data_IF_183157585660
#
_entry.id   IF_183157585660
#
_cell.length_a   1.000
_cell.length_b   1.000
_cell.length_c   1.000
_cell.angle_alpha   90.00
_cell.angle_beta   90.00
_cell.angle_gamma   90.00
#
_symmetry.space_group_name_H-M   'P 1'
#
loop_
_entity.id
_entity.type
_entity.pdbx_description
1 polymer ?
#
# COMPACT_ATOMS: atom_id res chain seq x y z
N UNK A 1 -2.36 -5.22 -19.05
CA UNK A 1 -3.01 -6.67 -18.52
C UNK A 1 -1.75 -7.31 -17.33
N UNK A 2 -2.09 -7.79 -16.54
CA UNK A 2 -1.41 -7.94 -15.56
C UNK A 2 -1.28 -10.01 -15.89
N UNK A 3 -0.32 -10.83 -15.36
CA UNK A 3 -0.12 -11.91 -15.48
C UNK A 3 0.28 -12.91 -14.32
N UNK A 4 -0.41 -13.65 -14.03
CA UNK A 4 0.03 -14.14 -12.85
C UNK A 4 0.38 -15.80 -13.77
N UNK A 5 1.93 -16.61 -13.32
CA UNK A 5 2.07 -17.65 -13.96
C UNK A 5 2.56 -18.86 -13.05
N UNK A 6 2.26 -20.36 -13.78
CA UNK A 6 2.89 -21.38 -12.23
C UNK A 6 4.37 -21.29 -13.05
N UNK A 7 4.93 -22.07 -11.73
CA UNK A 7 6.47 -22.28 -11.57
C UNK A 7 6.12 -23.23 -12.97
N UNK A 8 5.89 -23.86 -13.76
CA UNK A 8 6.10 -24.51 -15.35
C UNK A 8 6.05 -23.12 -16.47
N UNK A 9 5.79 -22.38 -16.18
CA UNK A 9 5.91 -21.14 -17.20
C UNK A 9 4.24 -20.75 -17.61
N UNK A 10 3.03 -21.54 -17.35
CA UNK A 10 2.16 -21.36 -17.97
C UNK A 10 1.27 -20.49 -17.08
N UNK A 11 0.13 -19.76 -17.86
CA UNK A 11 -0.71 -18.80 -17.33
C UNK A 11 -1.57 -19.27 -16.22
N UNK A 12 -1.36 -18.85 -14.70
CA UNK A 12 -2.66 -19.16 -13.64
C UNK A 12 -3.89 -19.24 -14.49
N UNK A 13 -5.04 -20.60 -13.89
CA UNK A 13 -6.59 -20.46 -14.12
C UNK A 13 -6.80 -18.84 -13.47
N UNK A 14 -7.51 -17.83 -14.59
CA UNK A 14 -8.28 -16.86 -14.17
C UNK A 14 -7.67 -15.51 -14.83
N UNK A 15 -6.25 -15.73 -15.04
CA UNK A 15 -5.48 -14.57 -15.69
C UNK A 15 -5.60 -14.57 -17.09
N UNK A 16 -5.02 -13.34 -17.84
CA UNK A 16 -4.76 -12.20 -17.28
C UNK A 16 -5.46 -11.48 -16.87
N UNK A 17 -5.31 -10.55 -15.94
CA UNK A 17 -6.53 -9.76 -15.55
C UNK A 17 -6.29 -7.98 -16.21
N UNK A 18 -7.17 -7.17 -16.38
CA UNK A 18 -7.33 -6.39 -17.49
C UNK A 18 -6.81 -4.45 -16.19
N UNK A 19 -6.03 -4.27 -15.95
CA UNK A 19 -5.41 -3.12 -15.16
C UNK A 19 -5.98 -2.04 -16.11
N UNK A 20 -6.64 -1.50 -17.12
CA UNK A 20 -6.26 -1.07 -18.02
C UNK A 20 -7.58 0.07 -17.07
N UNK A 21 -6.98 1.14 -16.49
CA UNK A 21 -7.30 2.90 -15.93
C UNK A 21 -7.22 3.42 -17.46
N UNK A 22 -8.07 3.65 -19.14
CA UNK A 22 -8.21 4.77 -19.47
C UNK A 22 -7.38 4.63 -21.00
N UNK A 23 -7.90 4.60 -22.36
CA UNK A 23 -7.07 5.10 -23.56
C UNK A 23 -5.86 6.25 -23.58
N UNK A 24 -4.82 5.22 -23.08
CA UNK A 24 -3.25 6.36 -23.12
C UNK A 24 -2.30 5.81 -23.06
N UNK A 25 -2.02 4.33 -22.31
CA UNK A 25 -0.88 3.95 -21.55
C UNK A 25 -0.44 4.28 -20.12
N UNK A 26 -0.57 3.35 -19.72
CA UNK A 26 -0.47 3.54 -18.30
C UNK A 26 0.39 2.16 -17.58
N UNK A 27 1.85 2.90 -16.94
CA UNK A 27 2.41 1.97 -16.18
C UNK A 27 1.91 1.51 -14.99
N UNK A 28 1.31 0.01 -14.62
CA UNK A 28 0.95 -0.26 -13.14
C UNK A 28 2.93 -0.83 -12.44
N UNK A 29 2.08 0.15 -11.67
CA UNK A 29 3.30 0.42 -10.32
C UNK A 29 3.51 -1.20 -9.66
N UNK A 30 4.26 -1.32 -8.75
CA UNK A 30 4.82 -2.17 -7.88
C UNK A 30 3.62 -2.91 -6.97
N UNK A 31 3.45 -4.64 -7.29
CA UNK A 31 2.02 -5.12 -6.79
C UNK A 31 2.93 -5.49 -5.57
N UNK A 32 1.94 -5.61 -4.28
CA UNK A 32 1.60 -5.87 -3.16
C UNK A 32 0.91 -7.17 -2.90
N UNK A 33 1.49 -8.37 -1.92
CA UNK A 33 0.08 -9.14 -1.64
C UNK A 33 -0.39 -9.41 0.33
N UNK A 34 -0.63 -9.61 0.22
CA UNK A 34 -1.89 -10.09 1.94
C UNK A 34 -2.86 -10.85 1.87
N UNK A 35 -3.38 -11.56 2.41
CA UNK A 35 -4.53 -12.01 3.26
C UNK A 35 -5.36 -11.03 3.39
N UNK A 36 -5.84 -10.32 2.53
CA UNK A 36 -6.94 -9.50 3.63
C UNK A 36 -8.57 -9.57 4.18
N UNK A 37 -9.25 -10.66 3.07
CA UNK A 37 -10.37 -11.51 3.94
C UNK A 37 -10.03 -12.51 4.60
N UNK A 38 -9.36 -12.95 5.33
CA UNK A 38 -8.31 -13.74 6.15
C UNK A 38 -9.23 -15.21 5.41
N UNK A 39 -8.92 -15.06 4.78
CA UNK A 39 -9.49 -16.88 3.90
C UNK A 39 -8.34 -17.86 3.58
N UNK A 40 -7.39 -17.33 3.49
CA UNK A 40 -5.93 -18.33 3.63
C UNK A 40 -4.99 -17.81 2.44
N UNK A 41 -5.78 -17.61 1.29
CA UNK A 41 -4.98 -17.11 -0.13
C UNK A 41 -4.87 -15.83 0.45
N UNK A 42 -3.57 -15.54 -0.75
CA UNK A 42 -2.85 -14.10 -1.09
C UNK A 42 -3.81 -13.36 -2.01
N UNK A 43 -3.79 -12.13 -1.86
CA UNK A 43 -4.86 -11.29 -2.96
C UNK A 43 -3.77 -10.18 -3.24
N UNK A 44 -3.68 -10.35 -4.39
CA UNK A 44 -2.41 -9.04 -4.93
C UNK A 44 -3.15 -7.79 -5.02
N UNK A 45 -2.55 -6.75 -5.05
CA UNK A 45 -2.81 -5.22 -4.51
C UNK A 45 -1.42 -4.77 -5.48
N UNK A 46 -2.25 -3.44 -6.41
CA UNK A 46 -1.97 -2.86 -7.63
C UNK A 46 -2.40 -1.64 -7.61
N UNK A 47 -1.10 -0.49 -7.84
CA UNK A 47 -1.49 1.02 -8.08
C UNK A 47 -1.70 1.20 -9.55
N UNK A 48 -2.72 2.34 -10.63
CA UNK A 48 -2.17 2.10 -11.55
C UNK A 48 -2.00 4.15 -11.38
N UNK A 49 -1.67 4.67 -12.72
CA UNK A 49 -0.91 5.76 -12.99
C UNK A 49 -2.46 6.73 -12.75
N UNK A 50 -4.08 6.54 -12.99
CA UNK A 50 -4.71 7.31 -13.51
C UNK A 50 -5.63 7.01 -12.53
N UNK A 51 -5.72 7.34 -10.49
CA UNK A 51 -6.90 7.19 -10.38
C UNK A 51 -7.42 6.16 -9.57
N UNK A 52 -6.58 4.66 -9.79
CA UNK A 52 -7.54 3.59 -9.65
C UNK A 52 -6.49 3.17 -8.76
N UNK A 53 -6.74 1.79 -8.34
CA UNK A 53 -5.96 0.53 -7.48
C UNK A 53 -7.43 -0.24 -7.54
N UNK A 54 -5.89 -1.56 -7.75
CA UNK A 54 -6.71 -2.54 -7.90
C UNK A 54 -6.34 -3.38 -6.81
N UNK A 55 -7.47 -4.73 -6.67
CA UNK A 55 -7.16 -5.81 -5.65
C UNK A 55 -8.22 -6.87 -6.43
N UNK A 56 -7.16 -8.02 -6.39
CA UNK A 56 -7.79 -9.26 -6.79
C UNK A 56 -7.49 -10.59 -5.84
N UNK A 57 -8.25 -11.26 -6.10
CA UNK A 57 -7.79 -13.09 -5.44
C UNK A 57 -6.71 -13.57 -6.12
N UNK A 58 -5.94 -14.59 -6.19
CA UNK A 58 -5.14 -15.48 -6.22
C UNK A 58 -5.72 -16.06 -7.74
N UNK A 59 -7.38 -15.95 -7.91
CA UNK A 59 -8.20 -16.60 -8.96
C UNK A 59 -8.44 -15.61 -10.14
N UNK A 60 -7.93 -14.40 -9.40
CA UNK A 60 -8.28 -13.47 -10.57
C UNK A 60 -9.65 -12.48 -10.82
N UNK A 61 -10.43 -13.19 -9.67
CA UNK A 61 -11.79 -12.39 -9.18
C UNK A 61 -11.07 -11.46 -8.38
N UNK A 62 -12.20 -10.21 -8.05
CA UNK A 62 -11.82 -9.21 -7.20
C UNK A 62 -12.15 -9.01 -6.28
N UNK A 63 -11.35 -8.44 -5.25
CA UNK A 63 -11.66 -8.40 -4.04
C UNK A 63 -13.11 -7.40 -3.80
N UNK A 64 -13.75 -7.71 -2.90
CA UNK A 64 -14.91 -6.86 -2.12
C UNK A 64 -14.56 -5.25 -2.28
N UNK A 65 -15.61 -4.43 -2.91
CA UNK A 65 -15.35 -3.28 -2.80
C UNK A 65 -14.10 -2.29 -3.92
N UNK A 66 -13.63 -3.42 -4.75
CA UNK A 66 -12.37 -3.33 -5.73
C UNK A 66 -13.00 -3.52 -6.90
N UNK A 67 -12.10 -2.70 -8.20
CA UNK A 67 -11.64 -1.24 -8.01
C UNK A 67 -11.84 -0.51 -7.04
N UNK A 68 -10.85 0.19 -6.51
CA UNK A 68 -11.20 1.45 -6.20
C UNK A 68 -10.89 2.47 -7.37
N UNK A 69 -11.51 3.84 -7.50
CA UNK A 69 -10.96 4.56 -8.25
C UNK A 69 -11.71 6.02 -7.83
N UNK A 70 -10.80 7.04 -8.52
CA UNK A 70 -10.69 8.25 -8.28
C UNK A 70 -9.83 8.85 -6.92
N UNK A 71 -9.05 8.00 -5.94
CA UNK A 71 -8.34 7.88 -5.12
C UNK A 71 -6.95 8.89 -4.90
N UNK A 72 -6.88 9.83 -6.02
CA UNK A 72 -6.04 10.57 -6.18
C UNK A 72 -5.97 10.99 -7.65
N UNK A 73 -5.33 11.98 -7.51
CA UNK A 73 -4.94 12.49 -9.39
C UNK A 73 -3.35 11.20 -10.31
N UNK A 74 -2.47 11.25 -8.79
CA UNK A 74 -1.59 10.37 -9.37
C UNK A 74 -0.90 9.04 -7.95
N UNK A 75 -1.22 8.11 -8.60
CA UNK A 75 -0.50 7.30 -7.34
C UNK A 75 0.63 6.33 -8.13
N UNK A 76 1.66 6.35 -7.23
CA UNK A 76 2.63 6.12 -7.89
C UNK A 76 3.56 5.02 -6.87
N UNK A 77 3.55 4.67 -5.60
CA UNK A 77 3.57 4.24 -4.83
C UNK A 77 2.98 2.38 -4.65
N UNK A 78 3.54 1.55 -4.27
CA UNK A 78 3.36 0.47 -4.18
C UNK A 78 2.28 0.09 -2.64
N UNK A 79 1.64 -0.27 -2.65
CA UNK A 79 0.61 -0.55 -1.26
C UNK A 79 1.28 -0.95 -0.74
N UNK A 80 0.84 -0.75 1.13
CA UNK A 80 1.53 -1.55 2.12
C UNK A 80 0.25 -2.15 2.86
N UNK A 81 0.58 -3.12 3.04
CA UNK A 81 -0.85 -4.10 3.59
C UNK A 81 -0.49 -4.68 5.22
N UNK A 82 -1.18 -3.79 6.29
CA UNK A 82 -0.88 -4.61 7.43
C UNK A 82 -2.27 -4.16 8.18
N UNK A 83 -2.56 -4.53 9.57
CA UNK A 83 -3.59 -3.97 10.35
C UNK A 83 -3.46 -2.95 11.19
N UNK A 84 -3.87 -1.40 10.54
CA UNK A 84 -4.06 -0.36 11.10
C UNK A 84 -4.37 0.24 12.57
N UNK A 85 -6.04 0.11 12.00
CA UNK A 85 -6.76 -0.11 13.22
C UNK A 85 -6.80 -0.18 14.19
N UNK A 86 -6.04 -1.58 14.42
CA UNK A 86 -5.94 -2.76 15.16
C UNK A 86 -7.01 -3.42 15.50
N UNK A 87 -7.68 -3.87 14.53
CA UNK A 87 -9.14 -5.04 14.56
C UNK A 87 -9.13 -6.00 13.89
N UNK A 88 -7.72 -6.76 14.13
CA UNK A 88 -7.16 -7.81 13.72
C UNK A 88 -7.23 -8.27 12.39
N UNK A 89 -7.41 -7.55 11.23
CA UNK A 89 -7.53 -7.73 9.95
C UNK A 89 -6.43 -6.60 9.00
N UNK A 90 -6.05 -7.25 8.02
CA UNK A 90 -5.01 -6.29 7.71
C UNK A 90 -6.14 -5.19 6.65
N UNK A 91 -5.34 -4.22 6.43
CA UNK A 91 -5.86 -2.82 5.48
C UNK A 91 -5.01 -2.66 4.41
N UNK A 92 -5.13 -1.91 3.84
CA UNK A 92 -4.59 -1.61 2.64
C UNK A 92 -3.93 -0.11 2.97
N UNK A 93 -2.83 0.36 2.78
CA UNK A 93 -2.09 1.88 2.78
C UNK A 93 -1.14 1.99 1.46
N UNK A 94 -1.58 3.52 0.93
CA UNK A 94 -1.37 4.02 -0.24
C UNK A 94 -1.08 5.40 -0.30
N UNK A 95 0.17 6.15 -0.43
CA UNK A 95 0.20 7.21 -0.87
C UNK A 95 -0.60 7.96 -2.39
N UNK A 96 -1.70 8.98 -1.80
CA UNK A 96 -2.26 9.72 -2.89
C UNK A 96 -2.02 10.79 -3.16
N UNK A 97 -1.76 11.47 -4.30
CA UNK A 97 -1.43 12.69 -4.55
C UNK A 97 -2.87 13.15 -5.45
N UNK A 98 -3.19 14.49 -4.86
CA UNK A 98 -4.70 15.10 -5.06
C UNK A 98 -4.35 16.56 -5.40
N UNK A 99 -4.29 16.85 -6.24
CA UNK A 99 -3.71 18.38 -7.05
C UNK A 99 -2.24 18.60 -6.63
N UNK A 100 -1.55 19.40 -5.82
CA UNK A 100 -0.90 19.93 -5.02
C UNK A 100 -0.53 19.26 -3.69
N UNK A 101 -1.09 18.43 -3.45
CA UNK A 101 -1.40 17.72 -1.91
C UNK A 101 -0.80 16.53 -1.97
N UNK A 102 0.21 15.36 -0.91
CA UNK A 102 0.19 14.47 -0.88
C UNK A 102 -0.59 14.04 0.27
N UNK A 103 -1.11 12.93 0.22
CA UNK A 103 -1.54 12.06 1.40
C UNK A 103 -1.55 10.59 1.67
N UNK A 104 -1.43 10.51 2.81
CA UNK A 104 -1.61 9.18 2.98
C UNK A 104 -2.88 8.29 3.35
N UNK A 105 -3.80 7.39 2.25
CA UNK A 105 -4.67 7.30 2.62
C UNK A 105 -4.98 5.84 3.07
N UNK A 106 -5.58 5.35 3.86
CA UNK A 106 -5.75 3.39 4.28
C UNK A 106 -6.91 3.06 4.19
N UNK A 107 -7.45 1.80 3.60
CA UNK A 107 -8.75 1.71 3.31
C UNK A 107 -9.17 0.21 4.15
N UNK A 108 -9.67 -0.53 4.84
CA UNK A 108 -9.80 -1.57 4.97
C UNK A 108 -10.40 -2.60 4.13
N UNK A 109 -10.27 -3.95 5.09
CA UNK A 109 -10.38 -4.81 4.18
C UNK A 109 -11.88 -4.98 3.39
N UNK A 110 -13.11 -4.50 3.69
CA UNK A 110 -14.20 -4.04 2.39
C UNK A 110 -13.77 -2.57 1.46
N UNK A 111 -13.05 -1.90 1.53
CA UNK A 111 -12.42 -0.97 1.32
C UNK A 111 -13.05 0.42 1.27
N UNK A 112 -13.56 0.58 2.53
CA UNK A 112 -14.02 1.67 3.07
C UNK A 112 -12.27 2.44 3.54
N UNK A 113 -12.75 3.88 3.65
CA UNK A 113 -11.45 4.97 4.29
C UNK A 113 -11.47 4.43 5.59
N UNK A 114 -10.43 4.30 6.26
CA UNK A 114 -10.33 4.36 7.94
C UNK A 114 -10.44 5.50 8.38
N UNK A 115 -10.93 5.35 9.73
CA UNK A 115 -10.87 6.21 10.58
C UNK A 115 -9.59 7.18 10.91
N UNK A 116 -9.73 8.37 10.38
CA UNK A 116 -8.65 9.70 10.73
C UNK A 116 -8.18 9.58 9.61
N UNK A 117 -8.08 9.01 8.09
CA UNK A 117 -7.33 8.74 7.08
C UNK A 117 -8.29 9.91 6.25
N UNK A 118 -7.75 10.87 4.99
CA UNK A 118 -6.50 10.63 4.88
C UNK A 118 -5.62 11.50 5.92
N UNK A 119 -3.87 11.00 6.15
CA UNK A 119 -2.96 11.60 6.68
C UNK A 119 -2.59 12.90 5.36
N UNK A 120 -2.27 14.00 6.31
CA UNK A 120 -1.23 14.70 5.14
C UNK A 120 0.13 15.08 5.17
N UNK A 121 0.52 14.54 3.99
CA UNK A 121 2.13 14.79 3.92
C UNK A 121 2.71 15.75 3.40
N UNK A 122 1.86 16.72 2.80
CA UNK A 122 2.64 18.07 2.24
C UNK A 122 1.35 18.71 1.40
N UNK A 123 1.24 19.86 1.38
CA UNK A 123 0.41 21.48 0.49
C UNK A 123 1.83 22.14 -0.08
N UNK A 124 1.30 22.55 -1.38
CA UNK A 124 2.26 23.00 -2.21
C UNK A 124 3.37 22.87 -3.21
N UNK A 125 3.10 22.70 -4.24
CA UNK A 125 3.42 22.79 -5.61
C UNK A 125 4.57 21.20 -5.67
N UNK A 126 4.91 20.47 -4.38
CA UNK A 126 5.91 19.18 -4.80
C UNK A 126 4.56 18.12 -4.88
N UNK A 127 5.75 17.14 -5.83
CA UNK A 127 4.87 16.29 -6.06
C UNK A 127 6.07 15.21 -5.67
N UNK A 128 5.47 14.11 -4.79
CA UNK A 128 6.43 13.15 -4.00
C UNK A 128 6.29 12.03 -4.61
N UNK A 129 6.82 11.61 -5.91
CA UNK A 129 6.67 10.35 -6.63
C UNK A 129 7.49 9.27 -6.11
N UNK A 130 6.99 7.84 -5.84
CA UNK A 130 7.50 6.50 -5.49
C UNK A 130 8.48 6.39 -4.56
N UNK A 131 7.60 7.12 -3.51
CA UNK A 131 7.52 6.38 -1.72
C UNK A 131 7.49 5.50 -1.05
N UNK A 132 6.75 4.45 -1.31
CA UNK A 132 5.75 3.41 -0.44
C UNK A 132 6.06 4.33 0.73
N UNK A 133 5.00 4.29 1.79
CA UNK A 133 5.44 4.33 3.42
C UNK A 133 5.83 3.18 4.00
N UNK A 134 6.23 3.05 4.89
CA UNK A 134 6.69 2.26 5.94
C UNK A 134 6.03 2.32 7.15
N UNK A 135 5.46 1.12 7.43
CA UNK A 135 4.60 1.21 9.44
C UNK A 135 5.47 0.02 9.76
N UNK A 136 5.65 0.26 10.93
CA UNK A 136 6.74 -0.06 12.19
C UNK A 136 6.36 -0.26 13.56
N UNK A 137 6.97 -0.52 14.39
CA UNK A 137 6.99 -0.03 15.84
C UNK A 137 8.43 0.26 16.12
N UNK A 138 8.43 2.09 15.77
CA UNK A 138 9.93 2.56 15.68
C UNK A 138 10.73 3.08 16.72
N UNK A 139 10.07 3.18 17.43
CA UNK A 139 9.77 3.96 19.35
C UNK A 139 9.90 2.52 20.13
N UNK A 140 9.49 1.60 20.07
CA UNK A 140 8.95 0.73 21.00
C UNK A 140 8.02 0.61 21.85
N UNK A 141 7.41 1.62 21.79
CA UNK A 141 5.97 1.94 22.61
C UNK A 141 4.94 0.83 22.33
N UNK A 142 5.18 0.04 21.56
CA UNK A 142 4.49 -0.93 20.93
C UNK A 142 2.79 -0.33 20.12
N UNK A 143 2.88 1.09 20.01
CA UNK A 143 1.99 1.17 18.68
C UNK A 143 2.75 1.35 17.57
N UNK A 144 1.23 1.82 16.52
CA UNK A 144 2.03 1.75 14.72
C UNK A 144 2.64 3.23 14.42
N UNK A 145 3.82 3.19 14.08
CA UNK A 145 4.01 3.88 13.27
C UNK A 145 3.90 4.27 11.88
N UNK A 146 3.41 5.15 11.18
CA UNK A 146 3.35 5.64 9.85
C UNK A 146 4.64 6.13 9.26
N UNK A 147 5.61 6.14 8.75
CA UNK A 147 6.72 6.96 8.16
C UNK A 147 6.56 7.08 6.41
N UNK A 148 6.33 8.31 6.33
CA UNK A 148 6.42 8.82 4.71
C UNK A 148 7.42 9.78 4.92
N UNK A 149 7.84 9.52 3.31
CA UNK A 149 8.35 10.79 2.46
C UNK A 149 7.86 11.87 2.49
N UNK A 150 8.26 13.44 2.60
CA UNK A 150 7.57 14.53 2.13
C UNK A 150 8.36 15.70 1.72
N UNK A 151 7.83 16.71 0.40
CA UNK A 151 8.84 17.55 -0.16
C UNK A 151 7.80 18.75 0.36
N UNK A 152 8.48 19.39 1.76
CA UNK A 152 7.91 20.75 1.73
C UNK A 152 8.66 22.13 1.36
N UNK A 153 7.88 23.59 0.79
CA UNK A 153 8.45 24.37 0.47
C UNK A 153 9.15 25.23 1.57
N UNK A 154 10.12 25.46 1.44
CA UNK A 154 10.98 26.56 2.85
C UNK A 154 10.28 27.42 1.95
N UNK A 155 11.01 28.45 3.21
CA UNK A 155 10.64 29.89 3.11
C UNK A 155 12.21 30.65 1.88
N UNK A 156 11.79 30.87 0.68
CA UNK A 156 13.16 31.18 -0.05
C UNK A 156 13.29 30.20 -1.12
N UNK A 157 12.01 30.21 -1.56
CA UNK A 157 11.75 28.82 -2.92
C UNK A 157 12.45 28.07 -2.97
N UNK A 158 12.88 27.20 -2.29
CA UNK A 158 13.88 25.70 -2.22
C UNK A 158 12.69 24.45 -1.70
N UNK A 159 12.27 23.38 -2.08
CA UNK A 159 12.25 22.08 -1.80
C UNK A 159 13.04 21.67 -0.49
N UNK A 160 12.48 21.28 0.15
CA UNK A 160 13.24 20.37 1.44
C UNK A 160 12.23 19.24 1.68
N UNK A 161 13.06 17.98 1.42
CA UNK A 161 12.52 16.52 1.96
C UNK A 161 12.90 16.55 3.30
N UNK A 162 11.54 16.13 3.57
CA UNK A 162 11.56 15.49 5.00
C UNK A 162 11.04 13.96 5.04
N UNK A 163 11.24 13.48 6.46
CA UNK A 163 10.21 12.68 6.76
C UNK A 163 9.09 12.72 8.07
N UNK A 164 7.74 12.56 7.66
CA UNK A 164 6.74 12.50 8.33
C UNK A 164 6.92 11.25 8.91
N UNK A 165 6.62 11.20 10.39
CA UNK A 165 6.02 10.08 11.16
C UNK A 165 4.69 10.80 11.93
N UNK A 166 3.34 9.31 11.84
CA UNK A 166 2.51 9.59 12.70
C UNK A 166 2.39 8.12 13.32
N UNK A 167 2.52 8.61 14.94
CA UNK A 167 1.94 7.84 15.69
C UNK A 167 0.55 7.42 16.02
N UNK A 168 0.44 6.20 15.81
CA UNK A 168 -0.72 6.07 15.90
C UNK A 168 -1.64 4.93 17.26
N UNK A 169 -2.58 5.11 17.58
CA UNK A 169 -3.06 4.63 18.94
C UNK A 169 -3.22 2.99 18.91
N UNK A 170 -3.26 2.62 17.69
CA UNK A 170 -3.35 1.16 17.45
C UNK A 170 -1.91 0.26 17.64
N UNK A 171 -2.67 -0.91 18.31
CA UNK A 171 -1.39 -2.04 18.83
C UNK A 171 -0.40 -2.63 17.72
N UNK A 172 1.00 -2.31 17.31
CA UNK A 172 1.63 -3.19 16.50
C UNK A 172 1.41 -4.43 16.44
N UNK A 173 0.78 -5.07 15.92
CA UNK A 173 1.13 -6.76 15.63
C UNK A 173 1.87 -7.36 14.57
N UNK A 174 3.27 -7.67 14.59
CA UNK A 174 4.02 -8.01 13.31
C UNK A 174 3.16 -9.29 12.71
N UNK A 175 2.46 -9.89 13.28
CA UNK A 175 1.80 -11.31 12.53
C UNK A 175 0.49 -10.52 11.35
N UNK A 176 0.18 -9.66 11.70
CA UNK A 176 -0.88 -9.00 11.02
C UNK A 176 -0.40 -8.51 10.18
N UNK A 177 1.25 -7.78 9.65
CA UNK A 177 2.31 -6.88 8.68
C UNK A 177 2.55 -7.95 7.71
N UNK A 178 1.55 -7.89 6.77
CA UNK A 178 1.41 -8.80 5.47
C UNK A 178 2.80 -8.46 4.46
N UNK A 179 2.69 -6.76 4.45
CA UNK A 179 2.95 -6.22 3.40
C UNK A 179 3.77 -4.62 3.76
N UNK A 180 4.63 -4.59 5.22
CA UNK A 180 4.52 -3.76 5.72
C UNK A 180 5.42 -2.16 5.18
N UNK A 181 6.37 -2.68 4.24
CA UNK A 181 7.41 -1.58 3.44
C UNK A 181 7.58 -1.86 2.03
N UNK A 182 7.93 -1.13 1.32
CA UNK A 182 8.70 -1.34 0.25
C UNK A 182 9.62 -2.85 -0.05
N UNK A 183 9.08 -3.51 -1.27
CA UNK A 183 9.63 -4.59 -1.34
C UNK A 183 9.55 -5.81 -0.35
N UNK A 184 8.33 -5.72 0.48
CA UNK A 184 8.08 -6.54 1.79
C UNK A 184 9.12 -6.62 2.93
N UNK A 185 10.24 -6.67 3.32
CA UNK A 185 11.10 -6.78 4.13
C UNK A 185 12.54 -5.53 3.74
N UNK A 186 13.02 -5.61 4.99
CA UNK A 186 14.25 -5.13 5.45
C UNK A 186 15.00 -5.15 4.25
N UNK A 187 15.61 -6.21 3.71
CA UNK A 187 16.59 -6.66 3.01
C UNK A 187 15.82 -6.32 0.83
N UNK A 188 14.79 -6.02 1.28
CA UNK A 188 13.93 -5.33 0.02
C UNK A 188 13.82 -6.65 -0.96
N UNK A 189 13.36 -7.92 -0.59
CA UNK A 189 13.21 -8.87 -1.57
C UNK A 189 12.27 -9.05 -2.29
N UNK A 190 11.39 -8.56 -2.10
CA UNK A 190 10.05 -8.77 -2.74
C UNK A 190 9.10 -10.19 -2.34
N UNK A 191 9.47 -10.60 -1.58
CA UNK A 191 9.06 -12.08 -1.37
C UNK A 191 8.18 -12.44 -0.58
N UNK A 192 7.21 -12.33 -0.32
CA UNK A 192 6.15 -12.60 0.33
C UNK A 192 6.31 -13.74 1.22
N UNK A 193 6.67 -14.07 2.48
CA UNK A 193 6.71 -14.95 3.50
C UNK A 193 5.42 -15.24 4.60
N UNK A 194 4.40 -16.01 4.86
CA UNK A 194 4.01 -15.47 6.08
C UNK A 194 4.57 -16.16 7.29
N UNK A 195 4.15 -15.20 8.48
CA UNK A 195 5.43 -15.13 9.39
C UNK A 195 4.93 -16.23 9.95
N UNK A 196 5.86 -17.20 10.41
CA UNK A 196 5.41 -18.07 11.29
C UNK A 196 6.11 -17.83 13.19
N UNK A 197 5.40 -18.41 13.95
CA UNK A 197 5.48 -17.69 15.20
C UNK A 197 7.28 -17.97 15.33
N UNK A 198 7.72 -18.75 14.99
CA UNK A 198 9.45 -18.27 15.20
C UNK A 198 10.10 -17.41 15.02
N UNK A 199 9.33 -16.50 13.21
CA UNK A 199 9.83 -15.07 13.00
C UNK A 199 9.43 -14.35 14.03
N UNK A 200 8.66 -13.83 14.71
CA UNK A 200 7.96 -13.25 15.55
C UNK A 200 9.08 -12.68 16.42
N UNK A 201 10.01 -13.60 17.45
CA UNK A 201 10.50 -13.87 18.30
C UNK A 201 12.22 -12.84 17.92
N UNK A 202 12.56 -11.98 17.08
CA UNK A 202 13.64 -11.26 16.53
C UNK A 202 14.07 -9.97 16.34
#
# INVERSE_FOLDING_TARGET
MEYVWNDDGTVYPGWPQNAYAVSGGENPQIASLGDIDDDGDLEIFFTSYWHKMFAWHHDGTNVNGWPKNNIGEWIFTQPIIGDIDGDGVPDIITQSTHDQTNSIIAFNNQGEILDGFPKEIVSHSGRVYNSAPLIADLDKDGDIEIVSRSQDQWDGGEFLLRVKVWDLQSEYNLSKMEWPMFQHDTHNTGFYTKKTSDQMLK
#
